data_IF_629760898577
#
_entry.id   IF_629760898577
#
_cell.length_a   1.000
_cell.length_b   1.000
_cell.length_c   1.000
_cell.angle_alpha   90.00
_cell.angle_beta   90.00
_cell.angle_gamma   90.00
#
_symmetry.space_group_name_H-M   'P 1'
#
loop_
_entity.id
_entity.type
_entity.pdbx_description
1 polymer ?
#
# COMPACT_ATOMS: atom_id res chain seq x y z
N UNK A 1 20.16 53.92 -40.58
CA UNK A 1 20.58 52.75 -40.23
C UNK A 1 19.68 52.42 -38.80
N UNK A 2 18.37 52.24 -39.26
CA UNK A 2 17.48 51.07 -38.55
C UNK A 2 17.68 50.01 -38.09
N UNK A 3 17.94 49.69 -36.58
CA UNK A 3 17.89 48.34 -36.40
C UNK A 3 16.10 47.75 -35.90
N UNK A 4 15.88 47.04 -36.25
CA UNK A 4 14.58 46.32 -35.34
C UNK A 4 15.15 45.33 -34.98
N UNK A 5 14.50 45.17 -33.63
CA UNK A 5 14.88 44.34 -32.62
C UNK A 5 14.31 43.20 -32.62
N UNK A 6 14.31 42.23 -33.25
CA UNK A 6 13.29 40.65 -33.12
C UNK A 6 13.17 40.10 -31.70
N UNK A 7 12.13 40.19 -30.96
CA UNK A 7 12.20 39.83 -29.45
C UNK A 7 11.45 38.69 -29.93
N UNK A 8 12.29 37.36 -29.41
CA UNK A 8 11.41 35.97 -29.89
C UNK A 8 10.58 35.68 -28.40
N UNK A 9 9.06 35.49 -28.63
CA UNK A 9 8.91 35.57 -27.48
C UNK A 9 8.73 33.14 -27.31
N UNK A 10 9.78 33.13 -26.18
CA UNK A 10 9.87 31.74 -26.00
C UNK A 10 8.28 31.17 -25.50
N UNK A 11 7.48 30.94 -26.04
CA UNK A 11 5.94 30.18 -24.75
C UNK A 11 6.37 28.87 -24.40
N UNK A 12 7.14 28.99 -22.76
CA UNK A 12 6.62 28.31 -21.58
C UNK A 12 5.29 27.38 -22.08
N UNK A 13 5.41 25.79 -22.83
CA UNK A 13 4.01 25.36 -22.18
C UNK A 13 4.78 24.65 -21.10
N UNK A 14 4.11 25.22 -19.72
CA UNK A 14 4.03 25.02 -18.50
C UNK A 14 3.07 23.77 -19.05
N UNK A 15 2.96 22.27 -19.56
CA UNK A 15 2.62 20.88 -19.34
C UNK A 15 1.76 21.11 -18.05
N UNK A 16 0.27 21.54 -17.52
CA UNK A 16 -0.12 21.02 -16.63
C UNK A 16 -0.02 19.41 -16.45
N UNK A 17 1.15 19.17 -15.43
CA UNK A 17 0.60 17.43 -15.46
C UNK A 17 -0.87 17.30 -14.85
N UNK A 18 -1.84 16.71 -16.00
CA UNK A 18 -3.01 16.15 -15.41
C UNK A 18 -2.82 15.05 -14.50
N UNK A 19 -3.72 15.61 -13.32
CA UNK A 19 -3.81 14.44 -12.38
C UNK A 19 -4.05 13.49 -13.21
N UNK A 20 -3.78 12.41 -12.89
CA UNK A 20 -3.75 10.97 -13.38
C UNK A 20 -4.78 9.98 -12.60
N UNK A 21 -5.77 9.97 -13.03
CA UNK A 21 -7.26 9.54 -13.05
C UNK A 21 -6.73 7.99 -12.64
N UNK A 22 -6.50 7.74 -11.73
CA UNK A 22 -6.25 6.66 -10.65
C UNK A 22 -7.41 6.31 -10.30
N UNK A 23 -7.94 5.02 -10.39
CA UNK A 23 -8.91 4.50 -9.91
C UNK A 23 -8.60 3.10 -8.88
N UNK A 24 -10.01 2.39 -8.32
CA UNK A 24 -9.67 1.22 -7.37
C UNK A 24 -10.55 -0.04 -7.75
N UNK A 25 -10.02 -1.00 -7.99
CA UNK A 25 -11.11 -2.09 -8.20
C UNK A 25 -11.30 -3.45 -6.81
N UNK A 26 -12.24 -3.44 -6.45
CA UNK A 26 -12.27 -4.56 -5.42
C UNK A 26 -11.68 -5.57 -5.98
N UNK A 27 -10.65 -6.43 -5.02
CA UNK A 27 -10.08 -7.84 -5.26
C UNK A 27 -10.61 -8.44 -3.90
N UNK A 28 -10.23 -10.36 -4.35
CA UNK A 28 -10.61 -11.14 -3.41
C UNK A 28 -10.00 -11.36 -2.55
N UNK A 29 -10.56 -10.59 -1.30
CA UNK A 29 -9.76 -10.94 0.44
C UNK A 29 -9.14 -11.82 0.81
N UNK A 30 -9.42 -13.21 0.40
CA UNK A 30 -8.92 -14.62 0.12
C UNK A 30 -7.43 -14.63 -0.18
N UNK A 31 -7.06 -13.94 -1.77
CA UNK A 31 -6.55 -14.20 -2.73
C UNK A 31 -5.35 -13.33 -2.08
N UNK A 32 -5.97 -12.70 -1.10
CA UNK A 32 -4.25 -11.49 -0.77
C UNK A 32 -4.03 -11.85 0.80
N UNK A 33 -2.74 -11.54 0.90
CA UNK A 33 -2.10 -10.90 2.25
C UNK A 33 -1.05 -10.29 2.28
N UNK A 34 -1.27 -9.61 3.45
CA UNK A 34 -0.55 -8.11 4.08
C UNK A 34 0.50 -9.00 5.11
N UNK A 35 1.58 -8.48 4.95
CA UNK A 35 2.76 -9.37 6.03
C UNK A 35 4.29 -8.23 6.34
N UNK A 36 4.24 -8.06 7.16
CA UNK A 36 6.20 -7.99 7.71
C UNK A 36 6.74 -8.52 7.26
N UNK A 37 7.89 -8.20 6.80
CA UNK A 37 9.32 -8.80 6.69
C UNK A 37 10.24 -7.66 7.13
N UNK A 38 11.40 -8.89 7.79
CA UNK A 38 12.35 -8.42 8.39
C UNK A 38 13.85 -8.35 7.17
N UNK A 39 13.50 -6.49 7.20
CA UNK A 39 14.82 -5.93 5.91
C UNK A 39 16.01 -5.53 7.13
N UNK A 40 17.32 -6.17 6.90
CA UNK A 40 18.35 -5.75 8.09
C UNK A 40 17.58 -5.88 9.65
N UNK A 41 17.75 -4.13 10.29
CA UNK A 41 17.26 -3.68 11.32
C UNK A 41 15.69 -2.82 11.44
N UNK A 42 15.00 -3.48 10.87
CA UNK A 42 13.67 -2.93 10.08
C UNK A 42 12.40 -4.12 9.74
N UNK A 43 11.04 -3.49 10.06
CA UNK A 43 10.52 -4.10 9.21
C UNK A 43 10.46 -3.57 8.25
N UNK A 44 9.51 -4.32 6.83
CA UNK A 44 9.21 -3.70 5.76
C UNK A 44 7.82 -4.30 5.69
N UNK A 45 6.82 -3.49 4.89
CA UNK A 45 5.62 -3.70 4.46
C UNK A 45 5.83 -5.10 2.74
N UNK A 46 4.78 -6.05 3.39
CA UNK A 46 4.52 -6.55 1.68
C UNK A 46 2.95 -7.19 1.60
N UNK A 47 2.79 -6.56 0.48
CA UNK A 47 1.91 -6.89 0.19
C UNK A 47 1.66 -8.27 -0.96
N UNK A 48 0.88 -9.28 -0.60
CA UNK A 48 1.07 -10.43 -1.79
C UNK A 48 -0.39 -11.09 -2.34
N UNK A 49 -0.42 -10.54 -3.54
CA UNK A 49 -1.73 -11.78 -4.31
C UNK A 49 -1.68 -12.75 -5.18
N UNK A 50 -2.54 -14.38 -4.69
CA UNK A 50 -2.26 -15.24 -5.60
C UNK A 50 -3.67 -15.01 -7.03
N UNK A 51 -2.90 -14.69 -7.87
CA UNK A 51 -3.67 -14.71 -9.34
C UNK A 51 -3.60 -15.75 -9.58
N UNK A 52 -3.01 -17.17 -9.75
CA UNK A 52 -3.78 -18.32 -10.57
C UNK A 52 -3.37 -19.68 -8.94
N UNK A 53 -4.44 -20.20 -9.58
CA UNK A 53 -4.13 -21.54 -8.20
C UNK A 53 -3.41 -23.02 -8.24
N UNK A 54 -2.60 -22.56 -9.49
CA UNK A 54 -1.78 -23.22 -9.73
C UNK A 54 -0.33 -24.09 -8.55
N UNK A 55 -0.18 -23.30 -7.67
CA UNK A 55 0.51 -23.08 -6.75
C UNK A 55 0.67 -22.52 -5.68
N UNK A 56 0.49 -22.42 -4.83
CA UNK A 56 0.20 -21.42 -3.49
C UNK A 56 1.71 -20.59 -3.49
N UNK A 57 1.42 -19.17 -3.28
CA UNK A 57 1.91 -18.07 -3.23
C UNK A 57 3.23 -17.90 -2.08
N UNK A 58 1.90 -18.39 -0.47
CA UNK A 58 2.71 -18.35 0.49
C UNK A 58 1.45 -19.60 1.24
N UNK A 59 2.27 -19.57 2.36
CA UNK A 59 1.41 -20.96 3.68
C UNK A 59 1.60 -20.34 4.65
N UNK A 60 0.51 -20.44 5.36
CA UNK A 60 -0.09 -19.87 7.54
C UNK A 60 0.41 -20.43 7.87
N UNK A 61 1.11 -20.25 9.54
CA UNK A 61 0.93 -21.26 9.97
C UNK A 61 0.97 -20.86 11.46
N UNK A 62 -0.13 -20.56 12.22
CA UNK A 62 -0.44 -20.29 13.33
C UNK A 62 0.48 -20.24 14.59
N UNK A 63 0.70 -19.36 15.21
CA UNK A 63 2.11 -19.33 16.60
C UNK A 63 1.08 -18.33 17.40
N UNK A 64 0.18 -19.48 18.53
CA UNK A 64 -0.64 -18.42 19.26
C UNK A 64 -1.55 -17.38 18.42
N UNK A 65 -1.28 -16.45 19.25
CA UNK A 65 -2.12 -15.15 18.48
C UNK A 65 -1.84 -14.86 17.04
N UNK A 66 -0.75 -15.07 16.63
CA UNK A 66 -0.17 -14.69 15.54
C UNK A 66 -0.06 -15.34 14.39
N UNK A 67 0.00 -15.34 13.51
CA UNK A 67 0.41 -16.19 12.17
C UNK A 67 1.42 -15.61 11.39
N UNK A 68 2.70 -16.88 11.67
CA UNK A 68 4.13 -16.91 10.24
C UNK A 68 3.29 -17.42 8.96
N UNK A 69 3.67 -16.40 8.10
CA UNK A 69 3.76 -16.53 6.91
C UNK A 69 4.89 -17.45 6.14
N UNK A 70 5.19 -18.65 5.73
CA UNK A 70 6.32 -18.46 4.40
C UNK A 70 5.83 -18.64 2.80
N UNK A 71 6.90 -17.67 2.55
CA UNK A 71 7.10 -17.20 0.95
C UNK A 71 7.08 -17.69 0.12
N UNK A 72 6.16 -19.12 -0.23
CA UNK A 72 6.95 -19.82 -1.13
C UNK A 72 6.62 -19.86 -2.51
N UNK A 73 6.68 -17.93 -2.96
CA UNK A 73 7.02 -17.91 -4.25
C UNK A 73 8.01 -17.34 -4.60
N UNK A 74 8.97 -17.96 -3.76
CA UNK A 74 10.26 -17.74 -3.72
C UNK A 74 11.21 -18.76 -3.98
N UNK A 75 10.55 -19.90 -4.77
CA UNK A 75 10.80 -21.16 -4.42
C UNK A 75 10.91 -21.53 -6.27
N UNK A 76 10.15 -20.32 -6.69
CA UNK A 76 10.00 -21.03 -8.10
C UNK A 76 9.54 -19.67 -9.27
N UNK A 77 9.27 -19.31 -10.36
CA UNK A 77 9.19 -18.34 -10.88
C UNK A 77 7.51 -18.03 -11.22
N UNK A 78 7.24 -17.11 -10.43
CA UNK A 78 6.02 -17.03 -9.71
C UNK A 78 5.22 -15.77 -10.96
N UNK A 79 5.66 -15.92 -11.70
CA UNK A 79 5.10 -14.96 -13.05
C UNK A 79 3.93 -15.47 -13.53
N UNK A 80 2.90 -14.69 -13.47
CA UNK A 80 1.43 -14.81 -13.59
C UNK A 80 0.93 -15.44 -12.25
N UNK A 81 1.47 -16.03 -11.25
CA UNK A 81 0.80 -17.00 -10.30
C UNK A 81 0.44 -15.80 -9.11
N UNK A 82 1.61 -15.41 -8.87
CA UNK A 82 1.82 -14.01 -7.87
C UNK A 82 1.73 -13.09 -8.33
N UNK A 83 1.17 -11.98 -7.31
CA UNK A 83 1.88 -10.45 -7.59
C UNK A 83 2.45 -9.87 -6.25
N UNK A 84 3.50 -9.45 -6.33
CA UNK A 84 4.42 -9.21 -4.92
C UNK A 84 4.16 -7.56 -5.05
N UNK A 85 3.97 -6.93 -3.95
CA UNK A 85 4.60 -5.45 -3.59
C UNK A 85 5.11 -5.63 -2.36
N UNK A 86 6.69 -4.49 -2.32
CA UNK A 86 7.49 -5.15 -1.45
C UNK A 86 8.02 -3.16 -1.08
N UNK A 87 8.25 -2.52 -1.65
CA UNK A 87 8.00 -1.04 -1.24
C UNK A 87 7.42 -0.33 -1.32
N UNK A 88 7.56 1.07 -0.68
CA UNK A 88 6.69 2.27 0.02
C UNK A 88 6.00 2.94 -1.46
N UNK A 89 6.38 2.39 -2.82
CA UNK A 89 5.34 3.11 -3.64
C UNK A 89 4.58 1.78 -4.43
N UNK A 90 4.68 0.96 -4.02
CA UNK A 90 3.09 0.05 -4.29
C UNK A 90 2.54 -0.28 -3.34
N UNK A 91 2.09 0.50 -2.61
CA UNK A 91 0.84 0.67 -1.70
C UNK A 91 0.49 2.02 -1.23
N UNK A 92 -0.43 2.79 -1.19
CA UNK A 92 -0.86 3.92 -0.17
C UNK A 92 -2.07 3.91 0.30
N UNK A 93 -2.92 4.80 0.74
CA UNK A 93 -3.99 4.71 1.75
C UNK A 93 -4.68 5.61 0.69
N UNK A 94 -6.13 4.84 0.51
CA UNK A 94 -7.57 5.51 -0.10
C UNK A 94 -8.89 5.23 0.85
N UNK A 95 -9.62 6.90 1.07
CA UNK A 95 -10.32 6.94 2.09
C UNK A 95 -11.65 7.66 1.05
N UNK A 96 -12.56 7.51 1.50
CA UNK A 96 -13.62 7.97 0.62
C UNK A 96 -13.32 8.62 -0.54
N UNK A 97 -12.91 7.07 -1.17
CA UNK A 97 -12.57 7.63 -2.88
C UNK A 97 -11.67 8.52 -3.33
N UNK A 98 -10.69 9.69 -1.94
CA UNK A 98 -9.57 9.62 -2.20
C UNK A 98 -8.31 9.10 -1.95
N UNK A 99 -7.19 9.27 -2.94
CA UNK A 99 -6.45 8.85 -3.00
C UNK A 99 -4.99 9.57 -2.10
N UNK A 100 -4.65 9.04 -0.74
CA UNK A 100 -3.88 9.71 0.39
C UNK A 100 -2.43 9.96 0.39
N UNK A 101 -1.98 9.08 -0.74
CA UNK A 101 -0.55 8.76 -1.06
C UNK A 101 0.19 10.02 -0.86
N UNK A 102 -0.29 11.36 -0.57
CA UNK A 102 0.48 12.81 -0.54
C UNK A 102 0.46 13.03 0.83
N UNK A 103 -0.36 12.43 1.23
CA UNK A 103 -0.95 13.11 2.45
C UNK A 103 -0.48 11.95 3.79
N UNK A 104 -0.30 10.76 3.56
CA UNK A 104 0.36 10.02 4.30
C UNK A 104 1.45 8.68 3.67
N UNK A 105 2.34 8.58 4.74
CA UNK A 105 3.31 7.14 4.20
C UNK A 105 2.83 6.14 4.87
N UNK A 106 2.48 4.77 4.31
CA UNK A 106 2.15 3.42 5.08
C UNK A 106 3.66 3.00 5.84
N UNK A 107 3.82 2.65 7.16
CA UNK A 107 4.71 2.35 7.76
C UNK A 107 4.84 1.36 8.39
N UNK A 108 5.53 0.22 9.01
CA UNK A 108 5.36 -0.45 9.91
C UNK A 108 5.84 0.07 11.18
N UNK A 109 5.19 -0.27 12.53
CA UNK A 109 5.88 0.39 13.53
C UNK A 109 6.17 -0.79 14.57
N UNK A 110 6.99 -1.08 15.39
CA UNK A 110 7.12 -1.71 16.57
C UNK A 110 6.24 -0.59 18.02
N UNK A 111 4.94 -1.82 18.49
CA UNK A 111 4.54 -1.19 19.61
C UNK A 111 3.86 -2.13 20.62
N UNK A 112 4.99 -1.44 22.13
CA UNK A 112 3.69 -2.62 22.75
C UNK A 112 4.27 -4.27 22.66
N UNK A 113 4.93 -4.76 22.09
CA UNK A 113 5.63 -5.83 21.88
C UNK A 113 5.08 -6.21 20.34
N UNK A 114 4.47 -5.85 19.74
CA UNK A 114 3.64 -5.87 18.54
C UNK A 114 4.00 -5.04 17.35
N UNK A 115 3.56 -5.48 16.09
CA UNK A 115 4.30 -4.80 14.78
C UNK A 115 2.47 -3.82 14.44
N UNK A 116 2.54 -2.72 14.49
CA UNK A 116 1.55 -1.71 13.73
C UNK A 116 1.44 -1.10 12.46
N UNK A 117 0.41 -1.67 11.22
CA UNK A 117 0.82 -0.83 10.45
C UNK A 117 -0.40 0.15 10.38
N UNK A 118 0.77 1.38 10.03
CA UNK A 118 -0.13 2.92 9.98
C UNK A 118 0.46 3.49 8.35
N UNK A 119 -0.63 4.68 8.73
CA UNK A 119 -0.78 5.39 7.49
C UNK A 119 -0.12 6.80 9.23
N UNK A 120 1.32 7.05 8.47
CA UNK A 120 2.02 8.05 9.12
C UNK A 120 1.73 9.84 8.54
N UNK A 121 0.95 10.72 8.63
CA UNK A 121 1.10 11.62 7.82
C UNK A 121 2.17 12.43 7.58
N UNK A 122 2.56 13.09 6.51
CA UNK A 122 3.51 13.70 5.95
C UNK A 122 3.43 15.28 7.23
N UNK A 123 2.55 15.82 7.10
CA UNK A 123 2.02 16.58 7.97
C UNK A 123 1.74 16.75 9.12
N UNK A 124 2.47 17.07 10.43
CA UNK A 124 2.65 17.07 12.04
C UNK A 124 0.86 17.32 12.70
N UNK A 125 0.19 18.20 11.52
CA UNK A 125 -1.07 18.52 12.02
C UNK A 125 -2.15 17.53 12.31
N UNK A 126 -1.88 16.48 11.00
CA UNK A 126 -3.01 14.85 10.72
C UNK A 126 -2.40 14.20 12.40
N UNK A 127 -3.03 13.38 12.25
CA UNK A 127 -3.35 12.31 13.39
C UNK A 127 -2.28 10.90 12.09
N UNK A 128 -1.66 10.06 13.07
CA UNK A 128 -2.12 8.48 12.43
C UNK A 128 -2.98 8.07 12.20
N UNK A 129 -3.43 7.25 11.11
CA UNK A 129 -4.27 6.05 10.46
C UNK A 129 -4.12 4.76 10.72
N UNK A 130 -4.60 3.85 11.98
CA UNK A 130 -4.23 2.80 12.52
C UNK A 130 -5.15 1.86 11.85
N UNK A 131 -4.57 0.94 10.81
CA UNK A 131 -4.33 0.57 9.59
C UNK A 131 -4.87 -1.10 10.11
N UNK A 132 -3.89 -1.69 10.93
CA UNK A 132 -4.27 -3.07 11.67
C UNK A 132 -2.81 -3.35 12.18
N UNK A 133 -2.86 -4.85 12.78
CA UNK A 133 -1.17 -4.80 13.12
C UNK A 133 -1.13 -6.46 13.72
N UNK A 134 -0.45 -7.06 13.45
CA UNK A 134 0.44 -8.39 14.10
C UNK A 134 -0.41 -8.71 15.43
N UNK A 135 0.01 -10.00 16.15
CA UNK A 135 -0.38 -10.22 17.49
C UNK A 135 1.02 -10.73 18.01
N UNK A 136 1.58 -9.53 17.96
CA UNK A 136 3.57 -9.87 18.34
C UNK A 136 4.67 -9.79 16.87
N UNK A 137 6.05 -9.73 17.99
CA UNK A 137 6.84 -9.64 16.95
C UNK A 137 7.75 -10.74 16.58
N UNK A 138 8.55 -10.75 15.46
CA UNK A 138 9.22 -12.02 15.01
C UNK A 138 10.31 -11.46 14.28
N UNK A 139 11.08 -11.88 13.31
CA UNK A 139 12.31 -12.27 12.80
C UNK A 139 11.22 -12.69 11.31
N UNK A 140 10.65 -13.60 11.50
CA UNK A 140 9.89 -14.43 10.34
C UNK A 140 8.58 -13.71 10.00
N UNK A 141 8.35 -13.91 8.49
CA UNK A 141 7.39 -12.98 8.10
C UNK A 141 5.91 -13.30 8.65
N UNK A 142 5.49 -12.06 9.53
CA UNK A 142 4.24 -12.07 9.92
C UNK A 142 2.77 -11.63 9.64
N UNK A 143 1.76 -11.97 9.62
CA UNK A 143 0.57 -11.46 8.76
C UNK A 143 -0.01 -10.04 9.71
N UNK A 144 -0.56 -9.66 9.04
CA UNK A 144 -1.33 -8.49 9.57
C UNK A 144 -2.59 -8.60 9.38
N UNK A 145 -3.30 -8.32 10.54
CA UNK A 145 -5.04 -8.36 10.83
C UNK A 145 -5.47 -6.90 10.34
N UNK A 146 -5.70 -6.87 9.94
CA UNK A 146 -6.66 -5.06 9.39
C UNK A 146 -7.58 -4.97 10.04
N UNK A 147 -7.59 -3.72 11.17
CA UNK A 147 -8.79 -3.09 11.43
C UNK A 147 -10.43 -3.26 10.67
N UNK A 148 -11.46 -3.23 11.60
CA UNK A 148 -12.49 -3.32 10.83
C UNK A 148 -12.59 -2.17 9.51
N UNK A 149 -13.67 -1.97 8.91
CA UNK A 149 -13.57 -1.30 7.78
C UNK A 149 -12.33 -1.27 6.35
N UNK A 150 -11.29 -1.60 6.98
CA UNK A 150 -10.14 -1.65 6.20
C UNK A 150 -10.07 -3.18 5.42
N UNK A 151 -9.70 -2.87 4.17
CA UNK A 151 -9.63 -3.78 3.15
C UNK A 151 -8.52 -3.35 1.90
N UNK A 152 -8.06 -4.25 1.27
CA UNK A 152 -7.10 -3.58 -0.03
C UNK A 152 -7.68 -3.87 -1.12
N UNK A 153 -7.42 -2.76 -2.09
CA UNK A 153 -8.11 -2.84 -3.62
C UNK A 153 -7.30 -2.67 -4.15
N UNK A 154 -6.99 -2.67 -5.42
CA UNK A 154 -6.05 -2.44 -6.61
C UNK A 154 -6.25 -1.10 -7.28
N UNK A 155 -4.98 -0.84 -7.31
CA UNK A 155 -5.14 0.77 -8.88
C UNK A 155 -5.32 -0.12 -9.95
N UNK A 156 -6.33 1.17 -10.83
CA UNK A 156 -6.74 0.42 -11.62
C UNK A 156 -6.11 2.26 -12.98
N UNK A 157 -6.09 1.84 -13.88
CA UNK A 157 -6.05 3.01 -14.97
C UNK A 157 -6.16 2.76 -16.47
N UNK A 158 -7.27 3.26 -16.72
CA UNK A 158 -7.90 2.82 -18.57
C UNK A 158 -8.56 1.73 -18.36
N UNK A 159 -9.12 0.98 -17.30
CA UNK A 159 -9.92 -0.02 -17.09
C UNK A 159 -8.72 -1.34 -16.93
N UNK A 160 -7.44 -0.91 -17.34
CA UNK A 160 -6.18 -2.03 -16.64
C UNK A 160 -6.04 -1.93 -15.22
N UNK A 161 -5.78 -3.03 -14.39
CA UNK A 161 -5.47 -3.37 -13.24
C UNK A 161 -3.73 -3.26 -13.03
N UNK A 162 -3.24 -2.48 -12.27
CA UNK A 162 -1.61 -2.09 -11.93
C UNK A 162 -1.33 -2.91 -10.40
N UNK A 163 0.15 -2.75 -10.70
CA UNK A 163 0.84 -2.70 -9.54
C UNK A 163 0.40 -2.60 -8.40
N UNK A 164 -0.36 -1.68 -7.98
CA UNK A 164 -0.12 -1.02 -6.99
C UNK A 164 -1.36 -1.15 -6.24
N UNK A 165 -1.25 -1.18 -4.63
CA UNK A 165 -2.39 -1.44 -3.54
C UNK A 165 -3.33 -0.60 -3.04
N UNK A 166 -3.98 -0.44 -2.48
CA UNK A 166 -4.61 0.59 -1.78
C UNK A 166 -5.26 -0.31 -0.33
N UNK A 167 -4.81 0.43 0.71
CA UNK A 167 -5.50 0.52 2.35
C UNK A 167 -6.53 1.08 1.97
N UNK A 168 -7.73 0.57 1.76
CA UNK A 168 -8.99 1.16 1.19
C UNK A 168 -9.48 1.32 2.61
N UNK A 169 -10.40 2.02 2.73
CA UNK A 169 -11.36 2.67 3.88
C UNK A 169 -12.67 4.00 3.29
N UNK A 170 -14.12 3.29 3.53
CA UNK A 170 -14.87 4.00 2.84
C UNK A 170 -15.53 5.60 3.94
N UNK A 171 -14.99 5.58 5.13
CA UNK A 171 -14.75 6.43 6.11
C UNK A 171 -13.50 7.28 4.75
N UNK A 172 -14.64 9.04 5.47
CA UNK A 172 -13.16 9.84 5.34
C UNK A 172 -12.02 9.40 6.57
N UNK A 173 -10.62 10.60 6.25
CA UNK A 173 -9.93 10.72 7.15
C UNK A 173 -10.21 10.90 8.66
N UNK A 174 -11.32 12.40 8.18
CA UNK A 174 -11.89 12.99 9.47
C UNK A 174 -12.72 12.48 9.95
N UNK A 175 -13.31 11.35 9.13
CA UNK A 175 -14.40 10.67 9.94
C UNK A 175 -14.25 9.49 10.81
N UNK A 176 -12.81 8.59 10.35
CA UNK A 176 -12.35 7.61 10.56
C UNK A 176 -12.56 8.50 12.16
N UNK A 177 -11.49 9.07 12.13
CA UNK A 177 -10.64 9.54 13.37
C UNK A 177 -11.85 10.15 14.63
N UNK A 178 -12.88 10.22 14.12
CA UNK A 178 -14.05 10.86 15.39
C UNK A 178 -14.74 9.30 15.90
N UNK A 179 -14.01 8.21 15.59
CA UNK A 179 -14.91 6.54 15.65
C UNK A 179 -13.56 5.98 16.65
N UNK A 180 -12.38 7.09 16.69
CA UNK A 180 -11.49 5.86 17.57
C UNK A 180 -11.22 6.40 18.81
#
# INVERSE_FOLDING_TARGET
MAFLAATSFWANTTGKAGAQNFNKVEIDQSKVIVISTQLRQRYALTVIRQLADTRSCWTETNSGKSVIVKLDLLEFDFTGICQRSVDSGGYSIRMADQDLGLDYKVEVLSRDGTLVLVGTPYSPNLPELIIGQTHGISADPLKFFLNPGWRITQRTYEDQILGHYYFTHDLSAEAFHATQ
#
